data_IF_629253361006
#
_entry.id   IF_629253361006
#
_cell.length_a   1.000
_cell.length_b   1.000
_cell.length_c   1.000
_cell.angle_alpha   90.00
_cell.angle_beta   90.00
_cell.angle_gamma   90.00
#
_symmetry.space_group_name_H-M   'P 1'
#
loop_
_entity.id
_entity.type
_entity.pdbx_description
1 polymer ?
#
# COMPACT_ATOMS: atom_id res chain seq x y z
N UNK A 1 11.48 -9.87 13.35
CA UNK A 1 10.98 -8.36 13.29
C UNK A 1 10.23 -8.79 12.36
N UNK A 2 9.26 -8.08 12.72
CA UNK A 2 7.31 -7.87 12.61
C UNK A 2 7.66 -7.33 11.44
N UNK A 3 7.18 -7.96 10.36
CA UNK A 3 6.86 -8.04 8.68
C UNK A 3 5.59 -7.38 8.30
N UNK A 4 5.40 -6.25 7.88
CA UNK A 4 3.61 -5.65 7.65
C UNK A 4 3.05 -6.80 6.42
N UNK A 5 3.31 -8.15 7.31
CA UNK A 5 2.75 -8.96 5.92
C UNK A 5 1.20 -9.33 6.44
N UNK A 6 0.14 -8.30 5.71
CA UNK A 6 -0.77 -8.36 6.35
C UNK A 6 -1.51 -7.15 5.01
N UNK A 7 -2.77 -7.02 5.01
CA UNK A 7 -3.66 -5.58 4.32
C UNK A 7 -3.99 -4.58 5.26
N UNK A 8 -3.29 -3.58 4.64
CA UNK A 8 -3.46 -2.30 5.42
C UNK A 8 -4.36 -0.87 4.64
N UNK A 9 -4.68 -0.44 4.95
CA UNK A 9 -6.08 0.94 4.76
C UNK A 9 -5.42 1.93 4.23
N UNK A 10 -5.41 2.49 3.16
CA UNK A 10 -4.83 3.51 2.87
C UNK A 10 -5.59 4.99 3.68
N UNK A 11 -5.31 5.76 4.44
CA UNK A 11 -5.94 6.85 4.79
C UNK A 11 -5.84 7.87 4.51
N UNK A 12 -4.29 8.28 3.74
CA UNK A 12 -4.05 9.62 3.45
C UNK A 12 -2.69 9.13 2.29
N UNK A 13 -3.25 10.29 1.36
CA UNK A 13 -2.19 10.60 -0.15
C UNK A 13 -2.13 11.39 -0.07
N UNK A 14 -1.06 12.27 -1.01
CA UNK A 14 -0.31 13.31 -1.10
C UNK A 14 -1.35 13.88 -2.54
N UNK A 15 -1.37 13.18 -2.84
CA UNK A 15 -2.31 14.04 -4.45
C UNK A 15 -3.72 14.19 -4.38
N UNK A 16 -3.98 12.95 -3.46
CA UNK A 16 -5.83 12.81 -3.86
C UNK A 16 -6.36 12.79 -2.31
N UNK A 17 -7.26 13.58 -2.35
CA UNK A 17 -8.25 13.05 -0.91
C UNK A 17 -8.39 12.18 -0.96
N UNK A 18 -9.37 11.34 0.28
CA UNK A 18 -9.96 10.09 0.62
C UNK A 18 -10.61 9.81 -0.22
N UNK A 19 -11.87 10.46 -0.73
CA UNK A 19 -12.74 10.33 -1.37
C UNK A 19 -12.65 9.70 -3.23
N UNK A 20 -11.57 10.60 -3.66
CA UNK A 20 -10.54 9.90 -4.45
C UNK A 20 -9.72 8.58 -4.05
N UNK A 21 -9.33 8.23 -3.27
CA UNK A 21 -8.59 7.74 -2.57
C UNK A 21 -9.83 6.13 -3.12
N UNK A 22 -10.59 6.47 -2.45
CA UNK A 22 -11.86 5.19 -2.54
C UNK A 22 -12.73 5.07 -3.73
N UNK A 23 -12.38 5.96 -4.53
CA UNK A 23 -13.09 5.76 -5.75
C UNK A 23 -13.86 4.73 -6.41
N UNK A 24 -13.26 3.43 -6.60
CA UNK A 24 -13.21 2.01 -6.64
C UNK A 24 -13.32 1.52 -5.41
N UNK A 25 -12.85 1.64 -4.69
CA UNK A 25 -12.71 0.57 -3.36
C UNK A 25 -12.22 1.25 -2.53
N UNK A 26 -12.15 0.76 -1.03
CA UNK A 26 -11.27 1.62 0.17
C UNK A 26 -9.48 1.13 -0.35
N UNK A 27 -9.18 2.27 -0.79
CA UNK A 27 -7.58 2.26 -1.02
C UNK A 27 -6.33 1.50 0.20
N UNK A 28 -5.87 0.41 -0.62
CA UNK A 28 -5.55 -0.37 0.70
C UNK A 28 -3.84 -1.02 -0.04
N UNK A 29 -2.82 -1.39 0.73
CA UNK A 29 -1.50 -2.04 0.25
C UNK A 29 -1.73 -3.41 0.70
N UNK A 30 -0.90 -4.21 0.44
CA UNK A 30 -1.25 -5.69 1.02
C UNK A 30 0.08 -5.94 1.10
N UNK A 31 1.10 -6.68 1.57
CA UNK A 31 2.65 -7.58 1.94
C UNK A 31 1.96 -9.06 1.95
N UNK A 32 3.18 -9.81 1.06
CA UNK A 32 2.51 -11.59 1.40
C UNK A 32 4.12 -11.55 1.55
N UNK A 33 4.20 -12.57 2.39
CA UNK A 33 5.51 -13.63 2.94
C UNK A 33 6.05 -14.16 1.79
N UNK A 34 5.49 -13.92 0.61
CA UNK A 34 6.35 -14.95 -0.44
C UNK A 34 7.27 -13.73 -1.39
N UNK A 35 7.16 -12.20 -0.55
CA UNK A 35 7.91 -11.11 -1.14
C UNK A 35 6.95 -10.85 -2.53
N UNK A 36 5.82 -10.85 -2.46
CA UNK A 36 5.12 -10.03 -3.41
C UNK A 36 4.17 -9.27 -2.36
N UNK A 37 3.27 -8.47 -3.53
CA UNK A 37 2.13 -7.74 -2.88
C UNK A 37 1.17 -7.08 -3.88
N UNK A 38 0.22 -6.62 -3.50
CA UNK A 38 -0.38 -5.70 -4.33
C UNK A 38 -0.98 -4.72 -3.65
N UNK A 39 -1.55 -3.55 -3.87
CA UNK A 39 -2.24 -2.37 -3.89
C UNK A 39 -3.28 -1.92 -4.44
N UNK A 40 -4.39 -1.08 -4.34
CA UNK A 40 -5.06 0.07 -5.41
C UNK A 40 -5.90 0.75 -4.48
N UNK A 41 -6.12 1.82 -4.94
CA UNK A 41 -6.40 3.37 -4.84
C UNK A 41 -6.91 3.83 -6.37
N UNK A 42 -8.36 4.47 -6.32
CA UNK A 42 -8.83 5.13 -7.50
C UNK A 42 -9.05 4.08 -8.34
N UNK A 43 -8.93 4.17 -9.61
CA UNK A 43 -8.37 3.15 -10.45
C UNK A 43 -7.76 2.35 -10.76
N UNK A 44 -6.17 2.41 -10.10
CA UNK A 44 -5.30 2.18 -10.24
C UNK A 44 -5.43 1.28 -9.60
N UNK A 45 -4.72 -0.51 -9.96
CA UNK A 45 -4.35 -1.20 -9.03
C UNK A 45 -3.12 -2.04 -9.56
N UNK A 46 -2.16 -2.25 -8.64
CA UNK A 46 -1.07 -3.16 -9.16
C UNK A 46 -0.26 -4.21 -7.91
N UNK A 47 0.37 -4.88 -9.00
CA UNK A 47 1.47 -6.21 -8.07
C UNK A 47 2.48 -6.15 -7.72
N UNK A 48 2.94 -5.87 -6.88
CA UNK A 48 4.56 -6.11 -6.03
C UNK A 48 5.59 -6.77 -6.30
N UNK A 49 6.89 -6.89 -6.48
CA UNK A 49 8.19 -7.47 -6.24
C UNK A 49 8.71 -7.11 -5.15
N UNK A 50 8.79 -7.62 -3.72
CA UNK A 50 9.16 -6.81 -2.73
C UNK A 50 10.50 -7.43 -2.12
N UNK A 51 11.25 -6.20 -1.64
CA UNK A 51 12.66 -6.20 -1.42
C UNK A 51 12.48 -6.23 0.09
N UNK A 52 12.34 -6.75 1.16
CA UNK A 52 12.69 -6.42 2.84
C UNK A 52 14.02 -6.39 3.23
N UNK A 53 14.10 -5.17 3.66
CA UNK A 53 14.95 -4.16 4.26
C UNK A 53 14.91 -3.91 5.70
N UNK A 54 16.13 -3.23 6.55
CA UNK A 54 15.82 -2.51 7.31
C UNK A 54 16.77 -1.06 7.20
N UNK A 55 16.05 0.01 7.59
CA UNK A 55 16.48 1.52 7.69
C UNK A 55 15.98 1.59 9.38
N UNK A 56 17.36 2.78 9.51
CA UNK A 56 16.73 3.22 11.18
C UNK A 56 16.64 2.47 12.02
N UNK A 57 16.67 0.55 11.78
CA UNK A 57 16.13 0.10 13.00
C UNK A 57 14.97 -0.58 12.32
N UNK A 58 14.16 -0.06 11.53
CA UNK A 58 12.45 0.02 11.33
C UNK A 58 12.46 -0.88 10.64
N UNK A 59 11.53 -1.90 10.12
CA UNK A 59 10.77 -3.04 8.95
C UNK A 59 10.96 -1.83 7.72
N UNK A 60 11.47 -2.20 6.85
CA UNK A 60 11.61 -1.42 5.56
C UNK A 60 10.95 -2.34 4.33
N UNK A 61 10.62 -2.26 3.64
CA UNK A 61 10.16 -2.85 2.15
C UNK A 61 10.31 -1.79 0.98
N UNK A 62 11.07 -1.95 0.02
CA UNK A 62 11.09 -1.54 -1.52
C UNK A 62 10.33 -2.46 -2.03
N UNK A 63 9.87 -2.23 -3.58
CA UNK A 63 9.28 -2.39 -4.32
C UNK A 63 9.23 -2.24 -5.84
N UNK A 64 9.27 -2.90 -6.74
CA UNK A 64 8.78 -2.69 -7.88
C UNK A 64 7.20 -3.48 -8.46
N UNK A 65 6.81 -2.31 -8.59
CA UNK A 65 4.94 -2.56 -9.50
C UNK A 65 4.85 -2.55 -11.01
N UNK A 66 3.91 -3.32 -11.30
CA UNK A 66 2.99 -3.42 -12.46
C UNK A 66 1.78 -3.48 -12.26
N UNK A 67 0.75 -2.95 -13.10
CA UNK A 67 -0.58 -2.73 -12.89
C UNK A 67 -1.50 -2.42 -14.27
N UNK A 68 -2.51 -1.98 -13.88
CA UNK A 68 -3.36 -1.02 -14.58
C UNK A 68 -4.00 0.40 -14.22
N UNK A 69 -4.27 1.28 -15.07
CA UNK A 69 -5.02 2.16 -14.75
C UNK A 69 -6.34 2.76 -15.59
N UNK A 70 -7.54 2.25 -15.11
CA UNK A 70 -8.63 2.31 -16.38
C UNK A 70 -8.21 1.51 -17.75
N UNK A 71 -7.59 0.73 -17.47
CA UNK A 71 -7.46 -0.37 -18.98
C UNK A 71 -6.21 0.25 -19.50
N UNK A 72 -5.17 1.15 -19.17
CA UNK A 72 -3.90 1.70 -19.37
C UNK A 72 -3.07 0.51 -18.50
N UNK A 73 -2.00 -0.11 -19.08
CA UNK A 73 -0.88 -0.24 -18.64
C UNK A 73 0.39 0.91 -17.76
N UNK A 74 -0.09 0.42 -16.61
CA UNK A 74 1.05 1.48 -15.94
C UNK A 74 2.03 0.27 -14.71
N UNK A 75 3.60 1.38 -14.37
CA UNK A 75 4.27 0.68 -13.54
C UNK A 75 5.17 1.53 -12.81
N UNK A 76 5.78 0.78 -11.93
CA UNK A 76 6.14 2.04 -10.98
C UNK A 76 7.53 0.98 -10.25
N UNK A 77 7.66 2.00 -8.87
CA UNK A 77 8.71 1.72 -7.85
C UNK A 77 7.44 2.16 -6.41
N UNK A 78 8.08 1.61 -5.49
CA UNK A 78 7.81 2.05 -4.16
C UNK A 78 8.61 1.85 -2.86
N UNK A 79 8.51 2.46 -1.72
CA UNK A 79 8.49 2.04 -0.52
C UNK A 79 7.55 2.10 0.63
N UNK A 80 7.67 1.20 1.95
CA UNK A 80 6.72 1.58 2.82
C UNK A 80 7.85 0.86 4.29
N UNK A 81 7.67 1.79 4.95
CA UNK A 81 8.48 1.48 6.46
C UNK A 81 7.10 1.36 7.25
N UNK A 82 7.25 0.38 8.41
CA UNK A 82 6.33 0.46 9.88
C UNK A 82 7.09 1.10 10.49
N UNK A 83 6.09 2.20 11.30
CA UNK A 83 6.26 3.43 12.49
C UNK A 83 6.41 2.81 13.57
N UNK A 84 6.63 3.54 14.80
CA UNK A 84 6.84 2.86 16.06
C UNK A 84 5.16 2.79 16.43
N UNK A 85 4.35 3.61 16.27
CA UNK A 85 2.54 3.87 15.95
C UNK A 85 1.74 3.07 15.79
N UNK A 86 2.55 1.64 14.71
CA UNK A 86 1.65 1.43 14.35
C UNK A 86 1.21 1.31 12.49
N UNK A 87 1.89 2.50 12.21
CA UNK A 87 1.38 2.80 10.98
C UNK A 87 2.23 2.68 10.10
N UNK A 88 1.61 2.51 8.58
CA UNK A 88 2.71 2.64 7.59
C UNK A 88 3.05 3.46 7.09
N UNK A 89 3.72 4.01 6.69
CA UNK A 89 4.50 5.19 5.29
C UNK A 89 5.00 4.47 4.55
N UNK A 90 4.84 5.59 3.54
CA UNK A 90 5.47 5.02 2.41
C UNK A 90 5.77 5.84 1.44
N UNK A 91 6.22 5.74 0.01
CA UNK A 91 5.91 6.28 -1.49
C UNK A 91 5.52 5.88 -2.75
N UNK A 92 4.77 6.28 -3.33
CA UNK A 92 4.80 5.73 -4.74
C UNK A 92 4.98 5.88 -5.88
N UNK A 93 5.92 5.76 -6.44
CA UNK A 93 6.06 6.23 -8.03
C UNK A 93 5.47 5.60 -8.76
N UNK A 94 5.12 6.47 -9.80
CA UNK A 94 4.69 5.95 -11.71
C UNK A 94 5.86 6.29 -12.51
N UNK A 95 6.07 4.92 -12.84
CA UNK A 95 7.19 5.25 -14.22
C UNK A 95 6.80 6.51 -14.93
N UNK A 96 7.94 7.51 -15.47
CA UNK A 96 7.24 8.59 -16.08
C UNK A 96 6.50 9.31 -15.61
N UNK A 97 6.00 9.27 -14.81
CA UNK A 97 4.48 10.25 -13.76
C UNK A 97 4.60 10.64 -12.80
N UNK A 98 3.88 10.96 -12.12
CA UNK A 98 3.65 11.29 -10.78
C UNK A 98 3.88 9.92 -9.87
N UNK A 99 4.28 10.99 -8.74
CA UNK A 99 4.33 10.48 -7.32
C UNK A 99 3.89 11.08 -6.27
N UNK A 100 3.33 9.66 -5.10
CA UNK A 100 2.62 10.05 -4.01
C UNK A 100 3.14 9.52 -2.57
N UNK A 101 3.33 10.32 -1.88
CA UNK A 101 3.58 9.98 -0.28
C UNK A 101 2.25 9.21 0.15
N UNK A 102 1.92 8.36 0.59
CA UNK A 102 0.77 7.26 1.30
C UNK A 102 1.07 7.30 3.40
N UNK A 103 -0.25 7.54 3.89
CA UNK A 103 -0.15 6.51 5.16
C UNK A 103 -1.23 5.60 5.22
N UNK A 104 -0.66 4.54 5.86
CA UNK A 104 -1.38 4.03 6.06
C UNK A 104 -2.10 2.83 7.17
N UNK A 105 -3.20 2.05 7.74
CA UNK A 105 -3.07 1.67 9.39
C UNK A 105 -3.40 0.39 9.23
N UNK A 106 -3.39 -0.19 9.81
CA UNK A 106 -3.87 -2.05 10.23
C UNK A 106 -5.39 -1.76 10.09
N UNK A 107 -5.96 -2.75 8.80
CA UNK A 107 -7.35 -2.96 9.41
C UNK A 107 -7.72 -2.92 9.96
N UNK A 108 -8.60 -1.85 10.53
CA UNK A 108 -9.84 -2.52 11.99
C UNK A 108 -10.79 -4.23 11.66
N UNK A 109 -10.02 -4.88 12.73
CA UNK A 109 -11.09 -5.82 13.03
C UNK A 109 -12.55 -5.71 12.71
N UNK A 110 -13.20 -6.31 11.04
CA UNK A 110 -14.49 -6.08 11.30
C UNK A 110 -15.34 -7.05 12.56
N UNK A 111 -15.43 -6.67 13.35
CA UNK A 111 -16.46 -7.45 14.76
C UNK A 111 -17.72 -7.71 13.98
N UNK A 112 -18.10 -8.05 12.95
CA UNK A 112 -19.14 -8.73 12.51
C UNK A 112 -19.55 -10.03 13.46
N UNK A 113 -20.12 -9.97 14.46
CA UNK A 113 -19.78 -10.89 15.52
C UNK A 113 -21.58 -11.68 14.53
N UNK A 114 -21.11 -12.60 14.23
CA UNK A 114 -22.33 -13.24 13.96
C UNK A 114 -23.14 -13.75 15.39
N UNK A 115 -23.67 -13.12 14.91
CA UNK A 115 -25.09 -13.34 16.13
C UNK A 115 -26.21 -14.45 15.89
N UNK A 116 -26.18 -15.37 16.46
CA UNK A 116 -27.10 -16.80 16.38
C UNK A 116 -28.16 -16.75 15.60
#
# INVERSE_FOLDING_TARGET
>A
MKRPVERWRIVEMEMWDQEAIDLVRPGFIEFTNDGTGRFGFIAVTGQMDCRWAERDGQPFVEFSWDGDDEGDQVSGRGWAALALDGTLSGHLFFHMGDDSSFRATPLAEDNTGNGH
#
